data_IF_682350709851
#
_entry.id   IF_682350709851
#
_cell.length_a   1.000
_cell.length_b   1.000
_cell.length_c   1.000
_cell.angle_alpha   90.00
_cell.angle_beta   90.00
_cell.angle_gamma   90.00
#
_symmetry.space_group_name_H-M   'P 1'
#
loop_
_entity.id
_entity.type
_entity.pdbx_description
1 polymer ?
2 non-polymer ?
3 water ?
#
# COMPACT_ATOMS: atom_id res chain seq x y z
N UNK A 21 23.48 5.19 -25.89
CA UNK A 21 23.07 4.21 -24.88
C UNK A 21 22.03 4.80 -23.91
N UNK A 22 21.12 3.96 -23.41
CA UNK A 22 20.09 4.41 -22.47
C UNK A 22 20.55 4.24 -21.03
N UNK A 23 20.06 5.11 -20.15
CA UNK A 23 20.35 4.98 -18.72
C UNK A 23 19.40 3.96 -18.11
N UNK A 24 19.95 3.01 -17.38
CA UNK A 24 19.17 1.97 -16.74
C UNK A 24 18.61 2.47 -15.40
N UNK A 25 17.31 2.31 -15.19
CA UNK A 25 16.70 2.74 -13.94
C UNK A 25 17.38 2.05 -12.75
N UNK A 26 17.78 2.83 -11.76
CA UNK A 26 18.41 2.28 -10.57
C UNK A 26 19.93 2.24 -10.65
N UNK A 27 20.48 2.51 -11.83
CA UNK A 27 21.93 2.52 -12.02
C UNK A 27 22.60 3.65 -11.26
N UNK A 28 23.92 3.56 -11.09
CA UNK A 28 24.67 4.58 -10.38
C UNK A 28 24.54 5.93 -11.09
N UNK A 29 24.62 5.90 -12.42
CA UNK A 29 24.49 7.12 -13.20
C UNK A 29 23.07 7.69 -13.07
N UNK A 30 22.09 6.80 -13.07
CA UNK A 30 20.69 7.21 -12.86
C UNK A 30 20.57 7.96 -11.54
N UNK A 31 21.10 7.35 -10.48
CA UNK A 31 21.05 7.96 -9.16
C UNK A 31 21.64 9.35 -9.16
N UNK A 32 22.80 9.50 -9.81
CA UNK A 32 23.47 10.79 -9.90
C UNK A 32 22.60 11.82 -10.60
N UNK A 33 22.07 11.45 -11.77
CA UNK A 33 21.19 12.34 -12.50
C UNK A 33 19.98 12.69 -11.66
N UNK A 34 19.35 11.68 -11.08
CA UNK A 34 18.15 11.89 -10.28
C UNK A 34 18.38 12.85 -9.10
N UNK A 35 19.51 12.71 -8.41
CA UNK A 35 19.81 13.58 -7.28
C UNK A 35 19.96 15.04 -7.66
N UNK A 36 20.42 15.29 -8.89
CA UNK A 36 20.70 16.65 -9.34
C UNK A 36 19.46 17.33 -9.89
N UNK A 37 18.46 16.51 -10.21
CA UNK A 37 17.27 16.99 -10.91
C UNK A 37 16.28 17.68 -9.98
N UNK A 38 15.62 18.71 -10.49
CA UNK A 38 14.68 19.50 -9.69
C UNK A 38 13.24 19.03 -9.88
N UNK A 39 12.48 18.98 -8.79
CA UNK A 39 11.09 18.56 -8.82
C UNK A 39 10.24 19.58 -8.08
N UNK A 40 8.95 19.66 -8.44
CA UNK A 40 7.99 20.44 -7.64
C UNK A 40 8.04 19.92 -6.22
N UNK A 41 7.93 20.82 -5.25
CA UNK A 41 7.95 20.44 -3.84
C UNK A 41 6.61 19.85 -3.41
N UNK A 42 6.64 18.88 -2.51
CA UNK A 42 5.42 18.27 -1.99
C UNK A 42 4.60 19.25 -1.16
N UNK A 43 5.18 20.44 -0.93
CA UNK A 43 4.51 21.52 -0.20
C UNK A 43 3.07 21.73 -0.64
N UNK A 44 2.87 21.75 -1.95
CA UNK A 44 1.57 22.05 -2.54
C UNK A 44 0.53 20.94 -2.36
N UNK A 45 0.99 19.72 -2.08
CA UNK A 45 0.12 18.54 -2.15
C UNK A 45 0.02 17.78 -0.84
N UNK A 46 1.12 17.70 -0.11
CA UNK A 46 1.16 16.92 1.12
C UNK A 46 0.88 17.75 2.36
N UNK A 47 -0.24 17.46 3.01
CA UNK A 47 -0.58 18.11 4.26
C UNK A 47 0.35 17.65 5.39
N UNK A 48 0.86 18.60 6.17
CA UNK A 48 1.54 18.29 7.43
C UNK A 48 0.52 18.39 8.54
N UNK A 49 0.38 17.33 9.32
CA UNK A 49 -0.72 17.23 10.27
C UNK A 49 -0.25 16.54 11.54
N UNK A 50 -0.60 17.09 12.71
CA UNK A 50 -0.21 16.45 13.97
C UNK A 50 -0.99 15.15 14.16
N UNK A 51 -0.37 14.18 14.83
CA UNK A 51 -0.95 12.85 14.96
C UNK A 51 -2.37 12.83 15.47
N UNK A 52 -2.64 13.64 16.49
CA UNK A 52 -3.92 13.65 17.16
C UNK A 52 -5.07 14.14 16.29
N UNK A 53 -4.74 14.87 15.24
CA UNK A 53 -5.79 15.44 14.39
C UNK A 53 -6.12 14.52 13.21
N UNK A 54 -5.37 13.42 13.09
CA UNK A 54 -5.63 12.45 12.06
C UNK A 54 -6.72 11.48 12.53
N UNK A 55 -7.97 11.92 12.46
CA UNK A 55 -9.10 11.15 12.92
C UNK A 55 -9.96 10.67 11.76
N UNK A 56 -10.90 9.77 12.06
CA UNK A 56 -11.88 9.34 11.08
C UNK A 56 -12.59 10.56 10.48
N UNK A 57 -13.01 11.48 11.34
CA UNK A 57 -13.64 12.71 10.90
C UNK A 57 -12.79 13.50 9.93
N UNK A 58 -11.52 13.70 10.27
CA UNK A 58 -10.59 14.36 9.36
C UNK A 58 -10.57 13.65 8.01
N UNK A 59 -10.36 12.34 8.02
CA UNK A 59 -10.30 11.58 6.77
C UNK A 59 -11.56 11.75 5.95
N UNK A 60 -12.71 11.68 6.63
CA UNK A 60 -13.98 11.81 5.93
C UNK A 60 -14.16 13.21 5.33
N UNK A 61 -13.73 14.23 6.08
CA UNK A 61 -13.79 15.60 5.60
C UNK A 61 -12.99 15.77 4.32
N UNK A 62 -11.71 15.38 4.36
CA UNK A 62 -10.83 15.60 3.21
C UNK A 62 -10.81 14.45 2.19
N UNK A 63 -11.32 13.29 2.58
CA UNK A 63 -11.45 12.16 1.67
C UNK A 63 -10.17 11.40 1.35
N UNK A 64 -9.09 11.70 2.06
CA UNK A 64 -7.82 11.00 1.85
C UNK A 64 -7.52 10.86 0.36
N UNK A 65 -7.47 11.98 -0.35
CA UNK A 65 -7.10 11.98 -1.76
C UNK A 65 -5.67 12.46 -1.96
N UNK A 66 -5.07 13.02 -0.91
CA UNK A 66 -3.69 13.45 -0.97
C UNK A 66 -2.86 12.89 0.18
N UNK A 67 -1.55 12.70 -0.03
CA UNK A 67 -0.72 12.11 1.02
C UNK A 67 -0.66 13.04 2.23
N UNK A 68 -0.36 12.46 3.38
CA UNK A 68 -0.36 13.17 4.63
C UNK A 68 0.93 12.86 5.35
N UNK A 69 1.66 13.90 5.74
CA UNK A 69 2.89 13.71 6.50
C UNK A 69 2.63 14.07 7.96
N UNK A 70 3.01 13.18 8.86
CA UNK A 70 2.88 13.41 10.31
C UNK A 70 4.29 13.49 10.89
N UNK A 71 4.76 14.72 11.15
CA UNK A 71 6.16 14.90 11.50
C UNK A 71 6.59 14.15 12.77
N UNK A 72 5.72 14.05 13.77
CA UNK A 72 6.08 13.34 15.00
C UNK A 72 5.01 12.33 15.33
N UNK A 73 5.40 11.19 15.90
CA UNK A 73 4.47 10.07 16.06
C UNK A 73 3.44 10.28 17.15
N UNK A 74 3.67 11.27 18.01
CA UNK A 74 2.77 11.55 19.12
C UNK A 74 1.32 11.76 18.67
N UNK A 75 0.42 11.00 19.29
CA UNK A 75 -0.98 11.11 18.96
C UNK A 75 -1.47 10.08 17.94
N UNK A 76 -0.54 9.44 17.25
CA UNK A 76 -0.90 8.47 16.21
C UNK A 76 -1.31 7.12 16.77
N UNK A 77 -0.84 6.80 17.98
CA UNK A 77 -1.08 5.49 18.55
C UNK A 77 -0.22 4.48 17.82
N UNK A 78 0.79 4.99 17.13
CA UNK A 78 1.77 4.14 16.47
C UNK A 78 2.74 3.61 17.52
N UNK A 79 2.97 2.30 17.54
CA UNK A 79 3.99 1.75 18.41
C UNK A 79 5.15 1.25 17.55
N UNK A 80 6.34 1.77 17.82
CA UNK A 80 7.55 1.32 17.16
C UNK A 80 8.65 1.28 18.21
N UNK A 81 9.70 0.49 17.97
CA UNK A 81 10.83 0.49 18.90
C UNK A 81 11.52 1.85 18.92
N UNK A 82 12.36 2.08 19.92
CA UNK A 82 13.20 3.27 19.92
C UNK A 82 14.14 3.23 18.73
N UNK A 83 14.65 4.39 18.32
CA UNK A 83 15.62 4.46 17.21
C UNK A 83 16.94 3.75 17.52
N UNK A 84 17.13 3.31 18.77
CA UNK A 84 18.30 2.48 19.10
C UNK A 84 18.03 1.01 18.82
N UNK A 85 17.05 0.76 17.95
CA UNK A 85 16.73 -0.57 17.49
C UNK A 85 17.36 -0.70 16.12
N UNK A 86 18.33 -1.59 15.97
CA UNK A 86 19.15 -1.66 14.76
C UNK A 86 18.84 -2.85 13.88
N UNK A 87 19.47 -2.88 12.71
CA UNK A 87 19.25 -3.99 11.79
C UNK A 87 19.67 -5.30 12.44
N UNK A 88 20.70 -5.26 13.27
CA UNK A 88 21.12 -6.47 13.99
C UNK A 88 20.00 -6.95 14.91
N UNK A 89 19.24 -6.00 15.46
CA UNK A 89 18.08 -6.34 16.29
C UNK A 89 16.96 -6.97 15.45
N UNK A 90 16.72 -6.41 14.27
CA UNK A 90 15.76 -7.02 13.37
C UNK A 90 16.14 -8.47 13.16
N UNK A 91 17.43 -8.72 12.89
CA UNK A 91 17.89 -10.08 12.64
C UNK A 91 17.55 -11.01 13.79
N UNK A 92 17.79 -10.54 15.01
CA UNK A 92 17.50 -11.34 16.19
C UNK A 92 16.01 -11.63 16.39
N UNK A 93 15.17 -10.64 16.16
CA UNK A 93 13.74 -10.79 16.44
C UNK A 93 12.95 -11.41 15.29
N UNK A 94 13.39 -11.18 14.06
CA UNK A 94 12.78 -11.82 12.92
C UNK A 94 13.30 -13.25 12.82
N UNK A 95 14.62 -13.39 12.97
CA UNK A 95 15.26 -14.70 12.90
C UNK A 95 16.26 -14.76 11.76
N UNK A 96 17.52 -15.09 12.09
CA UNK A 96 18.59 -15.06 11.07
C UNK A 96 18.36 -16.02 9.91
N UNK A 97 17.58 -17.07 10.15
CA UNK A 97 17.42 -18.10 9.13
C UNK A 97 16.25 -17.82 8.20
N UNK A 98 15.46 -16.80 8.53
CA UNK A 98 14.32 -16.43 7.71
C UNK A 98 14.68 -16.10 6.27
N UNK A 99 13.96 -16.69 5.33
CA UNK A 99 14.16 -16.38 3.92
C UNK A 99 13.54 -15.00 3.64
N UNK A 100 14.26 -14.17 2.89
CA UNK A 100 13.79 -12.82 2.56
C UNK A 100 14.06 -12.52 1.10
N UNK A 101 13.19 -11.72 0.48
CA UNK A 101 13.39 -11.27 -0.88
C UNK A 101 14.32 -10.07 -0.87
N UNK A 102 15.29 -10.06 -1.77
CA UNK A 102 16.26 -8.98 -1.83
C UNK A 102 16.32 -8.42 -3.23
N UNK A 103 16.23 -7.10 -3.35
CA UNK A 103 16.31 -6.46 -4.64
C UNK A 103 17.74 -5.96 -4.86
N UNK A 104 18.33 -6.39 -5.97
CA UNK A 104 19.58 -5.81 -6.42
C UNK A 104 19.23 -4.58 -7.25
N UNK A 105 19.40 -3.40 -6.66
CA UNK A 105 18.94 -2.16 -7.26
C UNK A 105 19.57 -1.85 -8.61
N UNK A 106 20.87 -2.10 -8.75
CA UNK A 106 21.57 -1.77 -9.99
C UNK A 106 21.13 -2.65 -11.16
N UNK A 107 20.79 -3.90 -10.88
CA UNK A 107 20.30 -4.84 -11.90
C UNK A 107 18.77 -4.74 -12.04
N UNK A 108 18.13 -4.20 -11.01
CA UNK A 108 16.67 -4.19 -10.92
C UNK A 108 16.11 -5.61 -10.92
N UNK A 109 16.92 -6.56 -10.45
CA UNK A 109 16.50 -7.95 -10.33
C UNK A 109 16.30 -8.33 -8.87
N UNK A 110 15.53 -9.38 -8.64
CA UNK A 110 15.25 -9.83 -7.27
C UNK A 110 15.81 -11.23 -7.05
N UNK A 111 16.13 -11.54 -5.79
CA UNK A 111 16.61 -12.87 -5.43
C UNK A 111 16.22 -13.17 -3.99
N UNK A 112 16.50 -14.40 -3.55
CA UNK A 112 16.26 -14.76 -2.16
C UNK A 112 17.56 -15.07 -1.42
N UNK A 113 17.53 -14.90 -0.11
CA UNK A 113 18.65 -15.23 0.75
C UNK A 113 18.17 -15.21 2.20
N UNK A 114 18.92 -15.86 3.08
CA UNK A 114 18.58 -15.82 4.49
C UNK A 114 18.85 -14.42 5.03
N UNK A 115 18.12 -14.04 6.07
CA UNK A 115 18.21 -12.69 6.55
C UNK A 115 19.63 -12.44 7.03
N UNK A 116 20.19 -13.44 7.72
CA UNK A 116 21.56 -13.32 8.26
C UNK A 116 22.56 -12.93 7.17
N UNK A 117 22.36 -13.46 5.97
CA UNK A 117 23.23 -13.13 4.85
C UNK A 117 23.06 -11.67 4.44
N UNK A 118 21.82 -11.20 4.36
CA UNK A 118 21.61 -9.79 4.01
C UNK A 118 22.23 -8.89 5.07
N UNK A 119 22.01 -9.23 6.33
CA UNK A 119 22.58 -8.45 7.43
C UNK A 119 24.10 -8.37 7.36
N UNK A 120 24.74 -9.49 7.00
CA UNK A 120 26.19 -9.53 6.78
C UNK A 120 26.59 -8.52 5.72
N UNK A 121 25.83 -8.49 4.63
CA UNK A 121 26.07 -7.51 3.58
C UNK A 121 25.88 -6.10 4.12
N UNK A 122 24.76 -5.90 4.82
CA UNK A 122 24.42 -4.58 5.33
C UNK A 122 25.54 -3.98 6.17
N UNK A 123 26.15 -4.80 7.02
CA UNK A 123 27.15 -4.30 7.94
C UNK A 123 28.57 -4.29 7.37
N UNK A 124 28.73 -4.76 6.14
CA UNK A 124 30.04 -4.75 5.50
C UNK A 124 30.49 -3.32 5.19
N UNK A 125 31.79 -3.15 4.92
CA UNK A 125 32.33 -1.84 4.62
C UNK A 125 32.63 -1.71 3.13
N UNK A 126 33.37 -2.67 2.60
CA UNK A 126 33.51 -2.79 1.16
C UNK A 126 32.16 -3.20 0.60
N UNK A 127 31.28 -2.22 0.42
CA UNK A 127 29.92 -2.47 -0.02
C UNK A 127 29.79 -2.22 -1.52
N UNK A 128 29.87 -3.28 -2.30
CA UNK A 128 29.78 -3.16 -3.76
C UNK A 128 28.34 -2.93 -4.20
N UNK A 129 27.56 -4.01 -4.22
CA UNK A 129 26.18 -3.99 -4.68
C UNK A 129 25.30 -3.02 -3.90
N UNK A 130 24.19 -2.63 -4.50
CA UNK A 130 23.14 -1.88 -3.80
C UNK A 130 21.95 -2.83 -3.64
N UNK A 131 21.70 -3.26 -2.40
CA UNK A 131 20.67 -4.24 -2.13
C UNK A 131 19.71 -3.71 -1.07
N UNK A 132 18.42 -3.98 -1.24
CA UNK A 132 17.43 -3.61 -0.25
C UNK A 132 16.44 -4.74 0.06
N UNK A 133 15.84 -4.68 1.24
CA UNK A 133 14.76 -5.55 1.64
C UNK A 133 13.54 -4.65 1.74
N UNK A 134 12.53 -4.88 0.92
CA UNK A 134 11.38 -3.98 0.97
C UNK A 134 10.05 -4.68 1.20
N UNK A 135 10.07 -5.98 1.44
CA UNK A 135 8.83 -6.72 1.63
C UNK A 135 8.88 -7.78 2.73
N UNK A 136 9.65 -7.50 3.77
CA UNK A 136 9.74 -8.39 4.91
C UNK A 136 8.55 -8.16 5.83
N UNK A 137 7.53 -9.01 5.75
CA UNK A 137 6.36 -8.86 6.61
C UNK A 137 6.57 -9.72 7.87
N UNK A 138 6.50 -9.09 9.04
CA UNK A 138 7.00 -9.76 10.25
C UNK A 138 5.92 -10.02 11.30
N UNK A 139 4.65 -9.95 10.90
CA UNK A 139 3.56 -10.24 11.81
C UNK A 139 3.64 -11.64 12.41
N UNK A 140 4.33 -12.55 11.71
CA UNK A 140 4.49 -13.93 12.20
C UNK A 140 5.79 -14.17 12.96
N UNK A 141 6.44 -13.10 13.41
CA UNK A 141 7.72 -13.22 14.11
C UNK A 141 7.67 -12.62 15.51
N UNK A 142 8.72 -12.86 16.29
CA UNK A 142 8.83 -12.26 17.61
C UNK A 142 8.82 -10.73 17.54
N UNK A 143 9.25 -10.18 16.41
CA UNK A 143 9.31 -8.72 16.25
C UNK A 143 7.94 -8.08 16.14
N UNK A 144 6.92 -8.89 15.90
CA UNK A 144 5.58 -8.36 15.71
C UNK A 144 5.11 -7.51 16.88
N UNK A 145 5.43 -7.92 18.10
CA UNK A 145 4.91 -7.21 19.26
C UNK A 145 5.52 -5.83 19.43
N UNK A 146 6.61 -5.55 18.70
CA UNK A 146 7.30 -4.26 18.79
C UNK A 146 6.63 -3.18 17.95
N UNK A 147 5.76 -3.57 17.03
CA UNK A 147 5.16 -2.58 16.14
C UNK A 147 3.64 -2.71 16.10
N UNK A 148 2.97 -1.58 16.25
CA UNK A 148 1.52 -1.51 16.06
C UNK A 148 1.24 -0.36 15.10
N UNK A 149 0.45 -0.63 14.05
CA UNK A 149 0.11 0.39 13.06
C UNK A 149 -0.62 1.56 13.70
N UNK A 150 -0.60 2.73 13.04
CA UNK A 150 -1.31 3.90 13.58
C UNK A 150 -2.79 3.58 13.82
N UNK A 151 -3.38 4.16 14.86
CA UNK A 151 -4.81 4.01 15.14
C UNK A 151 -5.71 4.29 13.93
N UNK A 152 -5.37 5.29 13.13
CA UNK A 152 -6.22 5.67 12.00
C UNK A 152 -6.27 4.56 10.93
N UNK A 153 -5.16 3.87 10.76
CA UNK A 153 -5.10 2.74 9.84
C UNK A 153 -6.05 1.63 10.29
N UNK A 154 -6.02 1.32 11.58
CA UNK A 154 -6.92 0.31 12.13
C UNK A 154 -8.38 0.70 11.97
N UNK A 155 -8.69 1.96 12.22
CA UNK A 155 -10.05 2.47 12.06
C UNK A 155 -10.53 2.43 10.61
N UNK A 156 -9.62 2.64 9.67
CA UNK A 156 -9.99 2.65 8.24
C UNK A 156 -9.98 1.28 7.57
N UNK A 157 -9.11 0.40 8.08
CA UNK A 157 -8.80 -0.86 7.40
C UNK A 157 -9.99 -1.81 7.26
N UNK A 158 -10.30 -2.21 6.03
CA UNK A 158 -11.36 -3.19 5.79
C UNK A 158 -11.06 -4.53 6.48
N UNK A 159 -9.80 -4.95 6.41
CA UNK A 159 -9.41 -6.23 7.00
C UNK A 159 -9.57 -6.19 8.52
N UNK A 160 -9.08 -5.11 9.13
CA UNK A 160 -9.16 -4.94 10.57
C UNK A 160 -10.62 -4.92 11.05
N UNK A 161 -11.50 -4.32 10.26
CA UNK A 161 -12.89 -4.14 10.69
C UNK A 161 -13.86 -5.25 10.28
N UNK A 162 -13.66 -5.85 9.11
CA UNK A 162 -14.71 -6.68 8.51
C UNK A 162 -14.34 -8.14 8.29
N UNK A 163 -13.05 -8.45 8.43
CA UNK A 163 -12.59 -9.83 8.27
C UNK A 163 -12.64 -10.55 9.61
N UNK A 164 -13.53 -11.55 9.74
CA UNK A 164 -13.71 -12.22 11.04
C UNK A 164 -12.49 -12.99 11.50
N UNK A 165 -12.26 -13.01 12.82
CA UNK A 165 -11.14 -13.75 13.39
C UNK A 165 -11.26 -15.26 13.13
N UNK A 166 -12.49 -15.77 13.04
CA UNK A 166 -12.68 -17.20 12.78
C UNK A 166 -12.75 -17.57 11.29
N UNK A 167 -12.42 -16.62 10.43
CA UNK A 167 -12.39 -16.88 8.99
C UNK A 167 -11.50 -18.07 8.62
N UNK A 168 -11.93 -18.84 7.62
CA UNK A 168 -11.17 -20.01 7.17
C UNK A 168 -10.04 -19.63 6.19
N UNK A 169 -10.17 -18.48 5.55
CA UNK A 169 -9.12 -17.95 4.68
C UNK A 169 -8.26 -17.01 5.50
N UNK A 170 -6.95 -17.06 5.32
CA UNK A 170 -6.02 -16.25 6.11
C UNK A 170 -6.09 -14.76 5.73
N UNK A 171 -6.06 -13.89 6.74
CA UNK A 171 -6.03 -12.44 6.52
C UNK A 171 -4.85 -12.04 5.64
N UNK A 172 -5.04 -11.03 4.79
CA UNK A 172 -3.94 -10.59 3.93
C UNK A 172 -2.70 -10.21 4.76
N UNK A 173 -1.57 -10.86 4.50
CA UNK A 173 -0.39 -10.66 5.33
C UNK A 173 0.38 -9.44 4.83
N UNK A 174 -0.10 -8.24 5.17
CA UNK A 174 0.45 -7.00 4.61
C UNK A 174 0.42 -5.87 5.65
N UNK A 175 0.33 -6.24 6.91
CA UNK A 175 0.07 -5.31 8.00
C UNK A 175 1.34 -4.69 8.58
N UNK A 176 2.42 -5.46 8.60
CA UNK A 176 3.67 -5.01 9.22
C UNK A 176 4.86 -5.38 8.37
N UNK A 177 5.42 -4.40 7.68
CA UNK A 177 6.60 -4.65 6.84
C UNK A 177 7.79 -3.95 7.48
N UNK A 178 8.94 -4.61 7.43
CA UNK A 178 10.19 -3.96 7.80
C UNK A 178 10.98 -3.68 6.53
N UNK A 179 11.40 -2.44 6.33
CA UNK A 179 12.17 -2.09 5.14
C UNK A 179 13.58 -1.69 5.54
N UNK A 180 14.56 -2.27 4.87
CA UNK A 180 15.96 -1.95 5.10
C UNK A 180 16.58 -1.57 3.77
N UNK A 181 16.92 -0.29 3.63
CA UNK A 181 17.42 0.24 2.38
C UNK A 181 18.79 0.88 2.60
N UNK A 182 19.80 0.46 1.83
CA UNK A 182 21.10 1.11 1.90
C UNK A 182 21.12 2.44 1.15
N UNK A 183 22.09 3.27 1.48
CA UNK A 183 22.33 4.51 0.75
C UNK A 183 22.33 4.23 -0.75
N UNK A 184 21.61 5.07 -1.50
CA UNK A 184 21.46 4.97 -2.96
C UNK A 184 20.51 3.89 -3.44
N UNK A 185 19.69 3.38 -2.53
CA UNK A 185 18.69 2.42 -2.91
C UNK A 185 17.62 3.22 -3.68
N UNK A 186 17.01 2.57 -4.67
CA UNK A 186 15.93 3.19 -5.47
C UNK A 186 14.85 2.15 -5.72
N UNK A 187 13.60 2.54 -5.50
CA UNK A 187 12.47 1.68 -5.86
C UNK A 187 11.71 2.46 -6.92
N UNK A 188 11.47 1.82 -8.06
CA UNK A 188 10.95 2.51 -9.23
C UNK A 188 9.45 2.74 -9.07
N UNK A 189 8.89 3.58 -9.95
CA UNK A 189 7.49 3.98 -9.83
C UNK A 189 6.55 2.78 -9.82
N UNK A 190 5.62 2.80 -8.90
CA UNK A 190 4.61 1.75 -8.86
C UNK A 190 3.37 2.25 -8.13
N UNK A 191 2.27 1.54 -8.36
CA UNK A 191 1.09 1.71 -7.55
C UNK A 191 1.00 0.50 -6.65
N UNK A 192 0.71 0.70 -5.37
CA UNK A 192 0.62 -0.45 -4.48
C UNK A 192 -0.48 -1.41 -4.95
N UNK A 193 -0.25 -2.69 -4.68
CA UNK A 193 -1.18 -3.72 -5.13
C UNK A 193 -2.55 -3.52 -4.49
N UNK A 194 -3.61 -3.77 -5.26
CA UNK A 194 -4.96 -3.58 -4.79
C UNK A 194 -5.35 -2.11 -4.68
N UNK A 195 -4.51 -1.23 -5.21
CA UNK A 195 -4.72 0.19 -5.00
C UNK A 195 -4.76 0.48 -3.51
N UNK A 196 -4.07 -0.35 -2.74
CA UNK A 196 -4.00 -0.18 -1.29
C UNK A 196 -3.37 1.15 -0.87
N UNK A 197 -3.80 1.65 0.27
CA UNK A 197 -3.20 2.84 0.83
C UNK A 197 -2.08 2.35 1.73
N UNK A 198 -1.14 3.23 2.08
CA UNK A 198 0.05 2.78 2.82
C UNK A 198 0.43 3.78 3.90
N UNK A 199 0.99 3.29 5.00
CA UNK A 199 1.69 4.19 5.91
C UNK A 199 3.16 3.76 5.92
N UNK A 200 4.06 4.72 6.07
CA UNK A 200 5.48 4.48 6.10
C UNK A 200 6.05 5.29 7.26
N UNK A 201 6.74 4.64 8.18
CA UNK A 201 7.37 5.34 9.30
C UNK A 201 8.87 5.12 9.26
N UNK A 202 9.62 6.19 9.15
CA UNK A 202 11.07 6.08 9.08
C UNK A 202 11.61 6.08 10.51
N UNK A 203 12.18 4.96 10.92
CA UNK A 203 12.76 4.85 12.26
C UNK A 203 14.15 5.48 12.27
N UNK A 204 14.93 5.19 11.24
CA UNK A 204 16.30 5.68 11.20
C UNK A 204 16.65 6.08 9.79
N UNK A 205 17.30 7.23 9.63
CA UNK A 205 17.74 7.66 8.32
C UNK A 205 16.65 8.47 7.64
N UNK A 206 16.62 8.41 6.32
CA UNK A 206 15.58 9.11 5.58
C UNK A 206 15.28 8.48 4.22
N UNK A 207 14.12 8.82 3.68
CA UNK A 207 13.66 8.20 2.45
C UNK A 207 12.97 9.30 1.65
N UNK A 208 13.32 9.42 0.38
CA UNK A 208 12.71 10.44 -0.46
C UNK A 208 11.65 9.79 -1.33
N UNK A 209 10.45 10.36 -1.34
CA UNK A 209 9.35 9.84 -2.16
C UNK A 209 9.11 10.76 -3.35
N UNK A 210 8.90 10.17 -4.52
CA UNK A 210 8.56 10.95 -5.70
C UNK A 210 7.13 10.54 -6.06
N UNK A 211 6.19 11.48 -5.94
CA UNK A 211 4.78 11.15 -5.88
C UNK A 211 4.05 11.73 -7.09
N UNK A 212 3.27 10.89 -7.74
CA UNK A 212 2.51 11.31 -8.90
C UNK A 212 1.03 11.01 -8.63
N UNK A 213 0.20 12.03 -8.78
CA UNK A 213 -1.23 11.93 -8.53
C UNK A 213 -1.88 10.95 -9.50
N UNK A 214 -2.81 10.11 -9.01
CA UNK A 214 -3.44 9.16 -9.93
C UNK A 214 -4.58 9.79 -10.73
N UNK A 215 -4.29 10.87 -11.44
CA UNK A 215 -5.23 11.41 -12.42
C UNK A 215 -5.41 10.34 -13.49
N UNK A 216 -6.60 10.26 -14.08
CA UNK A 216 -6.88 9.15 -14.97
C UNK A 216 -5.82 8.93 -16.06
N UNK A 217 -5.41 9.99 -16.74
CA UNK A 217 -4.41 9.89 -17.79
C UNK A 217 -3.06 9.40 -17.25
N UNK A 218 -2.72 9.81 -16.03
CA UNK A 218 -1.48 9.35 -15.40
C UNK A 218 -1.50 7.84 -15.17
N UNK A 219 -2.62 7.32 -14.70
CA UNK A 219 -2.77 5.89 -14.51
C UNK A 219 -2.62 5.11 -15.84
N UNK A 220 -3.26 5.60 -16.87
CA UNK A 220 -3.10 5.01 -18.20
C UNK A 220 -1.66 5.03 -18.69
N UNK A 221 -1.00 6.14 -18.56
CA UNK A 221 0.39 6.25 -18.90
C UNK A 221 1.24 5.24 -18.10
N UNK A 222 0.93 5.15 -16.82
CA UNK A 222 1.64 4.22 -15.93
C UNK A 222 1.47 2.80 -16.44
N UNK A 223 0.24 2.43 -16.79
CA UNK A 223 0.00 1.07 -17.26
C UNK A 223 0.81 0.77 -18.52
N UNK A 224 0.83 1.72 -19.45
CA UNK A 224 1.54 1.56 -20.70
C UNK A 224 3.05 1.55 -20.49
N UNK A 225 3.51 2.33 -19.51
CA UNK A 225 4.91 2.30 -19.15
C UNK A 225 5.29 0.95 -18.53
N UNK A 226 4.52 0.46 -17.56
CA UNK A 226 4.87 -0.81 -16.90
C UNK A 226 4.92 -1.95 -17.90
N UNK A 227 4.15 -1.85 -18.98
CA UNK A 227 4.05 -2.97 -19.92
C UNK A 227 5.05 -2.93 -21.07
N UNK A 228 5.74 -1.81 -21.23
CA UNK A 228 6.75 -1.67 -22.27
C UNK A 228 7.99 -2.50 -21.96
N UNK A 229 8.63 -3.04 -22.99
CA UNK A 229 9.83 -3.85 -22.78
C UNK A 229 11.01 -3.01 -22.30
N UNK A 230 11.00 -1.72 -22.64
CA UNK A 230 12.10 -0.84 -22.26
C UNK A 230 11.79 0.02 -21.04
N UNK A 231 10.92 -0.46 -20.16
CA UNK A 231 10.46 0.38 -19.06
C UNK A 231 11.55 0.68 -18.05
N UNK A 232 12.51 -0.23 -17.90
CA UNK A 232 13.64 0.02 -17.01
C UNK A 232 14.63 1.02 -17.60
N UNK A 233 14.39 1.43 -18.85
CA UNK A 233 15.20 2.45 -19.49
C UNK A 233 14.49 3.81 -19.51
N UNK A 234 13.24 3.84 -19.05
CA UNK A 234 12.45 5.07 -19.08
C UNK A 234 12.13 5.56 -17.69
N UNK A 235 12.41 6.84 -17.45
CA UNK A 235 12.07 7.46 -16.18
C UNK A 235 10.62 7.95 -16.25
N UNK A 236 9.72 7.25 -15.57
CA UNK A 236 8.28 7.56 -15.70
C UNK A 236 7.88 9.02 -15.42
N UNK A 237 8.53 9.66 -14.46
CA UNK A 237 8.22 11.06 -14.14
C UNK A 237 8.35 12.00 -15.33
N UNK A 238 9.14 11.60 -16.33
CA UNK A 238 9.30 12.38 -17.56
C UNK A 238 7.98 12.49 -18.34
N UNK A 239 7.07 11.56 -18.11
CA UNK A 239 5.84 11.49 -18.89
C UNK A 239 4.67 12.27 -18.28
N UNK A 240 4.84 12.78 -17.06
CA UNK A 240 3.74 13.45 -16.38
C UNK A 240 4.09 14.90 -16.09
N UNK A 241 3.05 15.71 -15.85
CA UNK A 241 3.24 17.14 -15.62
C UNK A 241 3.89 17.44 -14.27
N UNK A 242 3.49 16.69 -13.23
CA UNK A 242 3.93 16.98 -11.87
C UNK A 242 4.32 15.70 -11.13
N UNK A 243 5.56 15.65 -10.68
CA UNK A 243 6.01 14.57 -9.82
C UNK A 243 6.61 15.25 -8.59
N UNK A 244 5.93 15.12 -7.45
CA UNK A 244 6.32 15.87 -6.26
C UNK A 244 7.38 15.13 -5.44
N UNK A 245 8.35 15.87 -4.92
CA UNK A 245 9.41 15.27 -4.11
C UNK A 245 9.13 15.53 -2.64
N UNK A 246 9.02 14.45 -1.87
CA UNK A 246 8.72 14.55 -0.44
C UNK A 246 9.74 13.78 0.39
N UNK A 247 10.57 14.48 1.15
CA UNK A 247 11.56 13.81 1.98
C UNK A 247 10.95 13.44 3.32
N UNK A 248 11.04 12.16 3.68
CA UNK A 248 10.50 11.68 4.94
C UNK A 248 11.68 11.39 5.86
N UNK A 249 11.76 12.10 6.98
CA UNK A 249 12.93 12.04 7.83
C UNK A 249 12.67 11.19 9.06
N UNK A 250 13.67 11.06 9.90
CA UNK A 250 13.61 10.18 11.03
C UNK A 250 12.45 10.56 11.96
N UNK A 251 11.68 9.55 12.37
CA UNK A 251 10.57 9.75 13.27
C UNK A 251 9.29 10.21 12.58
N UNK A 252 9.36 10.49 11.29
CA UNK A 252 8.19 10.97 10.56
C UNK A 252 7.41 9.83 9.92
N UNK A 253 6.13 10.06 9.64
CA UNK A 253 5.24 9.03 9.09
C UNK A 253 4.52 9.62 7.89
N UNK A 254 4.54 8.93 6.76
CA UNK A 254 3.84 9.36 5.56
C UNK A 254 2.68 8.42 5.21
N UNK A 255 1.51 8.97 4.94
CA UNK A 255 0.38 8.18 4.50
C UNK A 255 0.16 8.45 3.03
N UNK A 256 0.14 7.38 2.23
CA UNK A 256 -0.03 7.51 0.80
C UNK A 256 -1.40 6.96 0.41
N UNK A 257 -2.21 7.76 -0.28
CA UNK A 257 -3.59 7.34 -0.57
C UNK A 257 -3.63 6.39 -1.74
N UNK A 258 -4.82 5.83 -1.97
CA UNK A 258 -5.04 4.85 -3.01
C UNK A 258 -4.66 5.36 -4.41
N UNK A 259 -3.93 4.52 -5.13
CA UNK A 259 -3.64 4.75 -6.53
C UNK A 259 -2.46 5.64 -6.85
N UNK A 260 -1.93 6.36 -5.87
CA UNK A 260 -0.77 7.20 -6.13
C UNK A 260 0.40 6.40 -6.69
N UNK A 261 1.05 6.96 -7.69
CA UNK A 261 2.16 6.31 -8.36
C UNK A 261 3.43 6.88 -7.78
N UNK A 262 4.28 6.04 -7.17
CA UNK A 262 5.44 6.61 -6.50
C UNK A 262 6.71 5.76 -6.60
N UNK A 263 7.85 6.45 -6.50
CA UNK A 263 9.14 5.80 -6.47
C UNK A 263 9.84 6.32 -5.24
N UNK A 264 10.93 5.68 -4.82
CA UNK A 264 11.65 6.20 -3.67
C UNK A 264 13.14 6.13 -3.89
N UNK A 265 13.86 7.07 -3.29
CA UNK A 265 15.31 7.06 -3.32
C UNK A 265 15.76 7.17 -1.87
N UNK A 266 16.78 6.39 -1.51
CA UNK A 266 17.32 6.41 -0.16
C UNK A 266 18.68 7.11 -0.13
N UNK A 267 18.74 8.29 0.50
CA UNK A 267 19.97 9.09 0.55
C UNK A 267 20.97 8.62 1.61
N UNK A 268 20.48 7.93 2.64
CA UNK A 268 21.34 7.36 3.67
C UNK A 268 20.74 6.03 4.11
N UNK A 269 21.56 5.19 4.74
CA UNK A 269 21.05 3.90 5.18
C UNK A 269 19.77 4.17 5.95
N UNK A 270 18.70 3.44 5.61
CA UNK A 270 17.40 3.69 6.20
C UNK A 270 16.76 2.42 6.74
N UNK A 271 16.11 2.54 7.90
CA UNK A 271 15.31 1.47 8.47
C UNK A 271 13.90 2.02 8.66
N UNK A 272 12.90 1.34 8.09
CA UNK A 272 11.53 1.85 8.14
C UNK A 272 10.53 0.74 8.34
N UNK A 273 9.31 1.12 8.76
CA UNK A 273 8.22 0.19 8.91
C UNK A 273 7.06 0.69 8.06
N UNK A 274 6.26 -0.23 7.54
CA UNK A 274 5.14 0.16 6.67
C UNK A 274 4.03 -0.87 6.74
N UNK A 275 2.84 -0.49 6.25
CA UNK A 275 1.71 -1.39 6.19
C UNK A 275 0.76 -0.94 5.08
N UNK A 276 -0.02 -1.87 4.53
CA UNK A 276 -0.96 -1.56 3.46
C UNK A 276 -2.39 -1.86 3.88
N UNK A 277 -3.32 -1.04 3.41
CA UNK A 277 -4.70 -1.21 3.83
C UNK A 277 -5.69 -0.70 2.79
N UNK A 278 -6.88 -1.31 2.80
CA UNK A 278 -8.00 -0.87 1.96
C UNK A 278 -8.98 -0.13 2.83
N UNK A 279 -9.77 0.77 2.25
CA UNK A 279 -10.72 1.53 3.06
C UNK A 279 -11.86 2.07 2.21
N UNK A 280 -12.88 2.61 2.87
CA UNK A 280 -14.12 2.98 2.18
C UNK A 280 -14.08 4.31 1.41
N UNK A 281 -13.00 5.07 1.53
CA UNK A 281 -12.93 6.37 0.86
C UNK A 281 -12.41 6.26 -0.58
N UNK A 282 -11.92 5.08 -0.96
CA UNK A 282 -11.30 4.91 -2.28
C UNK A 282 -11.73 3.62 -2.98
N UNK A 283 -12.98 3.25 -2.83
CA UNK A 283 -13.47 2.02 -3.44
C UNK A 283 -13.19 2.04 -4.94
N UNK A 284 -13.48 3.16 -5.59
CA UNK A 284 -13.31 3.24 -7.03
C UNK A 284 -11.85 3.11 -7.44
N UNK A 285 -10.98 3.87 -6.77
CA UNK A 285 -9.56 3.80 -7.11
C UNK A 285 -9.00 2.40 -6.82
N UNK A 286 -9.46 1.77 -5.74
CA UNK A 286 -8.99 0.42 -5.44
C UNK A 286 -9.30 -0.53 -6.58
N UNK A 287 -10.53 -0.49 -7.08
CA UNK A 287 -10.90 -1.35 -8.21
C UNK A 287 -10.13 -1.01 -9.49
N UNK A 288 -9.97 0.28 -9.77
CA UNK A 288 -9.21 0.71 -10.95
C UNK A 288 -7.77 0.17 -10.92
N UNK A 289 -7.10 0.33 -9.79
CA UNK A 289 -5.74 -0.17 -9.63
C UNK A 289 -5.70 -1.69 -9.77
N UNK A 290 -6.69 -2.37 -9.21
CA UNK A 290 -6.73 -3.84 -9.26
C UNK A 290 -6.89 -4.30 -10.71
N UNK A 291 -7.74 -3.60 -11.47
CA UNK A 291 -7.94 -3.93 -12.86
C UNK A 291 -6.67 -3.69 -13.68
N UNK A 292 -5.95 -2.62 -13.37
CA UNK A 292 -4.68 -2.36 -14.04
C UNK A 292 -3.69 -3.50 -13.76
N UNK A 293 -3.60 -3.90 -12.51
CA UNK A 293 -2.58 -4.89 -12.17
C UNK A 293 -2.96 -6.26 -12.73
N UNK A 294 -4.27 -6.52 -12.87
CA UNK A 294 -4.71 -7.79 -13.44
C UNK A 294 -4.48 -7.83 -14.94
N UNK A 295 -4.53 -6.67 -15.61
CA UNK A 295 -4.20 -6.63 -17.03
C UNK A 295 -2.69 -6.77 -17.24
N UNK A 296 -1.91 -6.18 -16.34
CA UNK A 296 -0.46 -6.22 -16.44
C UNK A 296 0.09 -7.63 -16.27
N UNK A 297 -0.53 -8.42 -15.40
CA UNK A 297 -0.12 -9.80 -15.16
C UNK A 297 1.35 -9.89 -14.74
N UNK A 298 1.76 -8.97 -13.86
CA UNK A 298 3.16 -8.88 -13.45
C UNK A 298 3.34 -9.39 -12.03
N UNK A 299 2.58 -8.78 -11.12
CA UNK A 299 2.72 -9.07 -9.71
C UNK A 299 4.14 -8.83 -9.26
N UNK A 300 4.44 -9.20 -8.03
CA UNK A 300 5.78 -9.10 -7.48
C UNK A 300 5.72 -9.14 -5.97
N UNK A 301 6.71 -8.53 -5.34
CA UNK A 301 6.67 -8.35 -3.90
C UNK A 301 5.44 -7.53 -3.60
N UNK A 302 4.93 -7.67 -2.38
CA UNK A 302 3.82 -6.86 -1.90
C UNK A 302 2.51 -7.00 -2.70
N UNK A 303 2.38 -8.05 -3.50
CA UNK A 303 1.07 -8.34 -4.09
C UNK A 303 0.04 -8.51 -2.98
N UNK A 304 -1.14 -7.90 -3.15
CA UNK A 304 -2.14 -7.89 -2.09
C UNK A 304 -2.95 -9.18 -2.09
N UNK A 305 -2.64 -10.11 -1.17
CA UNK A 305 -3.31 -11.41 -1.18
C UNK A 305 -4.76 -11.30 -0.75
N UNK A 306 -5.64 -12.08 -1.39
CA UNK A 306 -7.05 -12.10 -1.02
C UNK A 306 -7.71 -10.71 -1.04
N UNK A 307 -7.28 -9.89 -1.99
CA UNK A 307 -7.95 -8.60 -2.25
C UNK A 307 -9.44 -8.82 -2.46
N UNK A 308 -9.80 -9.77 -3.32
CA UNK A 308 -11.21 -10.01 -3.60
C UNK A 308 -11.95 -10.46 -2.35
N UNK A 309 -11.29 -11.28 -1.54
CA UNK A 309 -11.88 -11.73 -0.30
C UNK A 309 -12.23 -10.56 0.62
N UNK A 310 -11.32 -9.60 0.74
CA UNK A 310 -11.58 -8.41 1.52
C UNK A 310 -12.80 -7.69 0.94
N UNK A 311 -12.85 -7.59 -0.39
CA UNK A 311 -14.03 -7.01 -1.05
C UNK A 311 -15.33 -7.75 -0.70
N UNK A 312 -15.31 -9.09 -0.74
CA UNK A 312 -16.49 -9.87 -0.38
C UNK A 312 -16.96 -9.54 1.04
N UNK A 313 -16.05 -9.53 2.02
CA UNK A 313 -16.43 -9.18 3.38
C UNK A 313 -16.97 -7.76 3.49
N UNK A 314 -16.37 -6.83 2.76
CA UNK A 314 -16.90 -5.46 2.73
C UNK A 314 -18.33 -5.47 2.23
N UNK A 315 -18.58 -6.24 1.17
CA UNK A 315 -19.91 -6.35 0.59
C UNK A 315 -20.94 -6.85 1.59
N UNK A 316 -20.58 -7.91 2.31
CA UNK A 316 -21.44 -8.42 3.37
C UNK A 316 -21.69 -7.34 4.40
N UNK A 317 -20.65 -6.64 4.82
CA UNK A 317 -20.82 -5.55 5.78
C UNK A 317 -21.82 -4.49 5.27
N UNK A 318 -21.72 -4.14 3.99
CA UNK A 318 -22.57 -3.08 3.46
C UNK A 318 -24.03 -3.51 3.53
N UNK A 319 -24.31 -4.76 3.15
CA UNK A 319 -25.67 -5.27 3.23
C UNK A 319 -26.21 -5.08 4.66
N UNK A 320 -25.39 -5.46 5.65
CA UNK A 320 -25.77 -5.28 7.05
C UNK A 320 -26.01 -3.82 7.42
N UNK A 321 -25.17 -2.92 6.91
CA UNK A 321 -25.34 -1.50 7.19
C UNK A 321 -26.69 -1.02 6.63
N UNK A 322 -26.96 -1.35 5.37
CA UNK A 322 -28.22 -1.04 4.72
C UNK A 322 -29.39 -1.51 5.56
N UNK A 323 -29.46 -2.81 5.78
CA UNK A 323 -30.54 -3.40 6.56
C UNK A 323 -30.74 -2.68 7.88
N UNK A 324 -29.64 -2.27 8.50
CA UNK A 324 -29.70 -1.58 9.78
C UNK A 324 -30.10 -0.12 9.63
N UNK A 325 -30.13 0.39 8.40
CA UNK A 325 -30.48 1.79 8.18
C UNK A 325 -32.00 1.97 8.19
N UNK A 326 -32.72 0.90 7.86
CA UNK A 326 -34.17 0.92 7.95
C UNK A 326 -34.58 1.09 9.41
N UNK A 327 -33.94 0.32 10.28
CA UNK A 327 -34.26 0.34 11.70
C UNK A 327 -34.03 1.71 12.32
N UNK A 328 -33.05 2.45 11.80
CA UNK A 328 -32.70 3.75 12.39
C UNK A 328 -33.05 4.92 11.49
N UNK A 329 -33.60 4.63 10.32
CA UNK A 329 -34.00 5.66 9.38
C UNK A 329 -32.83 6.43 8.76
N UNK A 330 -31.68 6.39 9.42
CA UNK A 330 -30.50 7.10 8.94
C UNK A 330 -29.92 6.46 7.69
N UNK A 331 -29.87 7.22 6.60
CA UNK A 331 -29.34 6.71 5.34
C UNK A 331 -27.82 6.54 5.38
N UNK A 332 -27.30 5.70 4.49
CA UNK A 332 -25.84 5.55 4.37
C UNK A 332 -25.29 6.73 3.61
N UNK A 333 -24.12 7.25 4.03
CA UNK A 333 -23.49 8.33 3.27
C UNK A 333 -23.36 7.93 1.81
N UNK A 334 -23.45 8.91 0.91
CA UNK A 334 -23.45 8.60 -0.52
C UNK A 334 -22.18 7.86 -1.01
N UNK A 335 -21.03 8.09 -0.39
CA UNK A 335 -19.82 7.39 -0.84
C UNK A 335 -19.90 5.90 -0.54
N UNK A 336 -20.58 5.54 0.54
CA UNK A 336 -20.84 4.15 0.86
C UNK A 336 -21.83 3.52 -0.12
N UNK A 337 -22.86 4.27 -0.50
CA UNK A 337 -23.81 3.77 -1.47
C UNK A 337 -23.12 3.62 -2.83
N UNK A 338 -22.33 4.62 -3.20
CA UNK A 338 -21.55 4.53 -4.41
C UNK A 338 -20.55 3.37 -4.34
N UNK A 339 -19.93 3.20 -3.18
CA UNK A 339 -19.02 2.08 -2.97
C UNK A 339 -19.74 0.75 -3.13
N UNK A 340 -20.93 0.64 -2.55
CA UNK A 340 -21.76 -0.54 -2.75
C UNK A 340 -21.96 -0.85 -4.24
N UNK A 341 -22.28 0.18 -5.02
CA UNK A 341 -22.53 -0.01 -6.45
C UNK A 341 -21.32 -0.55 -7.20
N UNK A 342 -20.15 -0.02 -6.88
CA UNK A 342 -18.90 -0.44 -7.50
C UNK A 342 -18.56 -1.87 -7.11
N UNK A 343 -18.71 -2.20 -5.84
CA UNK A 343 -18.43 -3.54 -5.36
C UNK A 343 -19.40 -4.57 -5.96
N UNK A 344 -20.67 -4.20 -6.07
CA UNK A 344 -21.63 -5.11 -6.69
C UNK A 344 -21.23 -5.38 -8.15
N UNK A 345 -20.83 -4.33 -8.86
CA UNK A 345 -20.30 -4.49 -10.21
C UNK A 345 -19.17 -5.51 -10.28
N UNK A 346 -18.23 -5.42 -9.34
CA UNK A 346 -17.13 -6.36 -9.28
C UNK A 346 -17.63 -7.77 -8.99
N UNK A 347 -18.49 -7.91 -7.99
CA UNK A 347 -19.02 -9.22 -7.63
C UNK A 347 -19.67 -9.90 -8.82
N UNK A 348 -20.43 -9.12 -9.60
CA UNK A 348 -21.08 -9.68 -10.79
C UNK A 348 -20.01 -10.12 -11.77
N UNK A 349 -18.99 -9.30 -11.92
CA UNK A 349 -17.89 -9.60 -12.84
C UNK A 349 -17.10 -10.84 -12.44
N UNK A 350 -17.02 -11.11 -11.14
CA UNK A 350 -16.21 -12.21 -10.63
C UNK A 350 -16.96 -13.54 -10.60
N UNK A 351 -18.28 -13.49 -10.76
CA UNK A 351 -19.09 -14.68 -10.62
C UNK A 351 -19.86 -15.04 -11.90
N UNK A 352 -19.67 -14.27 -12.96
CA UNK A 352 -20.32 -14.60 -14.24
C UNK A 352 -19.73 -15.92 -14.75
N UNK A 353 -20.50 -16.62 -15.58
CA UNK A 353 -20.16 -17.98 -16.00
C UNK A 353 -18.71 -18.14 -16.45
N UNK A 354 -18.26 -17.26 -17.33
CA UNK A 354 -16.92 -17.32 -17.88
C UNK A 354 -15.84 -16.91 -16.88
N UNK A 355 -16.26 -16.54 -15.67
CA UNK A 355 -15.36 -15.90 -14.71
C UNK A 355 -14.63 -16.86 -13.75
N UNK A 356 -13.55 -17.46 -14.26
CA UNK A 356 -12.52 -18.12 -13.46
C UNK A 356 -12.94 -19.17 -12.42
N UNK A 357 -12.01 -20.08 -12.16
CA UNK A 357 -11.99 -20.88 -10.95
C UNK A 357 -10.99 -20.18 -10.07
N UNK A 358 -10.42 -19.11 -10.62
CA UNK A 358 -9.53 -18.26 -9.84
C UNK A 358 -10.38 -17.49 -8.86
N UNK A 359 -11.54 -17.01 -9.33
CA UNK A 359 -12.35 -16.14 -8.49
C UNK A 359 -13.00 -16.89 -7.33
N UNK A 360 -13.48 -18.11 -7.56
CA UNK A 360 -14.12 -18.85 -6.47
C UNK A 360 -13.15 -19.14 -5.32
N UNK A 361 -11.85 -19.26 -5.62
CA UNK A 361 -10.87 -19.56 -4.60
C UNK A 361 -10.81 -18.48 -3.52
N UNK A 362 -11.25 -17.26 -3.84
CA UNK A 362 -11.19 -16.16 -2.89
C UNK A 362 -12.53 -15.88 -2.18
N UNK A 363 -13.55 -16.68 -2.51
CA UNK A 363 -14.85 -16.50 -1.86
C UNK A 363 -14.85 -17.07 -0.44
N UNK A 364 -15.33 -16.29 0.54
CA UNK A 364 -15.28 -16.83 1.90
C UNK A 364 -16.32 -17.93 2.08
N UNK A 365 -16.08 -18.81 3.06
CA UNK A 365 -17.06 -19.83 3.42
C UNK A 365 -18.45 -19.25 3.68
N UNK A 366 -19.47 -20.02 3.31
CA UNK A 366 -20.86 -19.66 3.61
C UNK A 366 -21.40 -18.47 2.81
N UNK A 367 -20.61 -17.94 1.87
CA UNK A 367 -21.11 -16.87 1.01
C UNK A 367 -22.00 -17.43 -0.10
N UNK A 368 -23.05 -16.68 -0.42
CA UNK A 368 -23.94 -16.97 -1.53
C UNK A 368 -23.93 -15.78 -2.47
N UNK A 369 -22.99 -15.75 -3.42
CA UNK A 369 -22.78 -14.56 -4.27
C UNK A 369 -24.05 -14.11 -5.00
N UNK A 370 -24.70 -15.01 -5.73
CA UNK A 370 -25.89 -14.61 -6.48
C UNK A 370 -26.85 -13.85 -5.56
N UNK A 371 -27.04 -14.36 -4.35
CA UNK A 371 -27.96 -13.74 -3.40
C UNK A 371 -27.44 -12.41 -2.85
N UNK A 372 -26.16 -12.36 -2.51
CA UNK A 372 -25.59 -11.11 -2.03
C UNK A 372 -25.79 -9.99 -3.06
N UNK A 373 -25.45 -10.29 -4.30
CA UNK A 373 -25.54 -9.34 -5.39
C UNK A 373 -26.99 -8.87 -5.56
N UNK A 374 -27.90 -9.83 -5.56
CA UNK A 374 -29.32 -9.54 -5.69
C UNK A 374 -29.75 -8.65 -4.53
N UNK A 375 -29.31 -9.00 -3.31
CA UNK A 375 -29.69 -8.29 -2.10
C UNK A 375 -29.11 -6.88 -2.03
N UNK A 376 -27.87 -6.74 -2.48
CA UNK A 376 -27.22 -5.44 -2.49
C UNK A 376 -27.89 -4.52 -3.50
N UNK A 377 -28.13 -5.05 -4.70
CA UNK A 377 -28.76 -4.29 -5.76
C UNK A 377 -30.10 -3.73 -5.30
N UNK A 378 -30.87 -4.52 -4.57
CA UNK A 378 -32.16 -4.07 -4.08
C UNK A 378 -32.01 -2.95 -3.06
N UNK A 379 -31.08 -3.13 -2.12
CA UNK A 379 -30.86 -2.15 -1.07
C UNK A 379 -30.31 -0.83 -1.60
N UNK A 380 -29.57 -0.89 -2.70
CA UNK A 380 -29.05 0.33 -3.29
C UNK A 380 -30.21 1.13 -3.88
N UNK A 381 -31.12 0.42 -4.55
CA UNK A 381 -32.34 1.05 -5.07
C UNK A 381 -33.16 1.69 -3.94
N UNK A 382 -33.38 0.94 -2.87
CA UNK A 382 -34.17 1.45 -1.75
C UNK A 382 -33.59 2.71 -1.13
N UNK A 383 -32.26 2.86 -1.22
CA UNK A 383 -31.61 4.04 -0.66
C UNK A 383 -31.63 5.20 -1.66
N UNK A 384 -31.49 4.89 -2.93
CA UNK A 384 -31.47 5.91 -3.97
C UNK A 384 -32.80 6.68 -4.02
N UNK A 385 -33.89 5.97 -3.76
CA UNK A 385 -35.19 6.62 -3.63
C UNK A 385 -35.26 7.33 -2.29
N UNK A 386 -34.91 8.61 -2.29
CA UNK A 386 -34.85 9.43 -1.09
C UNK A 386 -34.09 10.73 -1.36
#
# INVERSE_FOLDING_TARGET
STLKKKRTWHKHGPGQAPDVKPVQNGSQLFIKELRSRTFPSAEDVVARVPGSQLTLGYMEEHGFTEPILVPKKDGLGLAVPAPTFYVSDVENYVGPERSVDVTDVTKQKDCKMKLKEFVDYYYSTNRKRVLNVTNLEFSDTRMSSFVEPPDIVKKLSWVENYWPDDALLAKPKVTKYCLICVKDSYTDFHIDSGGASAWYHVLKGEKTFYLIRPASANISLYERWRSASNHSEMFFADQVDKCYKCIVKQGQTLFIPSGWIYATLTPVDCLAFAGHFLHSLSVEMQMRAYEVERRLKLGSLTQFPNFETACWYMGKHLLEAFKGSHKSGKQLPPHLVQGAKILNGAFRSWTKKQALAEHEDELPEHFKPSQLIKDLAKEIRLSENASKAVRP
#
